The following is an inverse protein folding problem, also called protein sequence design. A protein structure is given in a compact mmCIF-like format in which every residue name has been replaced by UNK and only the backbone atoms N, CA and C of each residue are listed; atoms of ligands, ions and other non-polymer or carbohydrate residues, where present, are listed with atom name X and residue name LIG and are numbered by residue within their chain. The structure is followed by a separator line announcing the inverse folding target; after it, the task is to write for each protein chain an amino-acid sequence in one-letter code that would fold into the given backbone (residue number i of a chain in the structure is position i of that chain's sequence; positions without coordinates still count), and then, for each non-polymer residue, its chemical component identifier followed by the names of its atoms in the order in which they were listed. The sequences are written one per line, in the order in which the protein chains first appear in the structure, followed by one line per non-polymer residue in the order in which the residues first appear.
data_IF_225541104416
#
_entry.id   IF_225541104416
#
_cell.length_a   1.000
_cell.length_b   1.000
_cell.length_c   1.000
_cell.angle_alpha   90.00
_cell.angle_beta   90.00
_cell.angle_gamma   90.00
#
_symmetry.space_group_name_H-M   'P 1'
#
loop_
_entity.id
_entity.type
_entity.pdbx_description
1 polymer ?
#
# COMPACT_ATOMS: atom_id res chain seq x y z
N UNK A 1 -40.26 -51.72 42.86
CA UNK A 1 -40.72 -50.55 41.80
C UNK A 1 -39.42 -49.93 41.51
N UNK A 2 -38.84 -50.21 40.14
CA UNK A 2 -39.30 -50.45 38.91
C UNK A 2 -38.47 -49.96 37.82
N UNK A 3 -37.95 -51.18 37.34
CA UNK A 3 -37.13 -51.16 36.07
C UNK A 3 -36.08 -50.17 35.32
N UNK A 4 -34.94 -50.25 35.97
CA UNK A 4 -33.61 -49.00 34.99
C UNK A 4 -33.01 -50.38 33.93
N UNK A 5 -33.65 -51.37 33.49
CA UNK A 5 -33.33 -52.44 33.16
C UNK A 5 -34.17 -53.09 31.41
N UNK A 6 -34.31 -52.32 30.44
CA UNK A 6 -34.99 -52.89 29.13
C UNK A 6 -34.51 -51.86 28.00
N UNK A 7 -33.70 -51.65 27.68
CA UNK A 7 -33.64 -51.23 25.86
C UNK A 7 -31.97 -51.55 25.47
N UNK A 8 -31.40 -52.42 25.41
CA UNK A 8 -30.29 -52.86 24.89
C UNK A 8 -30.74 -53.88 24.32
N UNK A 9 -30.89 -53.82 22.76
CA UNK A 9 -30.97 -54.35 21.83
C UNK A 9 -31.63 -53.12 20.52
N UNK A 10 -30.83 -52.45 19.96
CA UNK A 10 -30.84 -52.76 18.04
C UNK A 10 -29.75 -51.34 17.80
N UNK A 11 -29.50 -51.75 16.66
CA UNK A 11 -28.55 -50.49 15.99
C UNK A 11 -27.28 -50.08 16.53
N UNK A 12 -25.92 -51.46 16.37
CA UNK A 12 -24.98 -50.89 15.05
C UNK A 12 -25.48 -50.22 14.02
N UNK A 13 -24.60 -48.98 13.81
CA UNK A 13 -25.10 -47.91 13.12
C UNK A 13 -23.79 -46.99 12.88
N UNK A 14 -22.69 -47.28 12.66
CA UNK A 14 -21.56 -46.15 12.86
C UNK A 14 -22.11 -45.59 11.46
N UNK A 15 -22.75 -44.70 11.48
CA UNK A 15 -22.85 -43.43 10.34
C UNK A 15 -21.25 -42.75 10.39
N UNK A 16 -19.99 -42.85 10.26
CA UNK A 16 -19.00 -42.29 10.10
C UNK A 16 -18.99 -41.81 8.71
N UNK A 17 -19.78 -40.30 8.65
CA UNK A 17 -19.59 -39.18 7.69
C UNK A 17 -18.47 -39.70 6.75
N UNK A 18 -19.10 -40.04 5.44
CA UNK A 18 -17.79 -40.59 4.10
C UNK A 18 -16.94 -38.96 3.83
N UNK A 19 -16.17 -38.76 4.53
CA UNK A 19 -15.13 -37.07 3.81
C UNK A 19 -14.51 -38.41 2.84
N UNK A 20 -15.00 -37.39 1.73
CA UNK A 20 -14.03 -37.70 0.42
C UNK A 20 -12.95 -37.63 0.63
N UNK A 21 -11.77 -38.69 0.38
CA UNK A 21 -10.30 -38.38 0.77
C UNK A 21 -9.50 -37.31 0.11
N UNK A 22 -8.82 -36.35 0.31
CA UNK A 22 -8.39 -35.59 -0.27
C UNK A 22 -7.78 -35.84 -1.53
N UNK A 23 -8.26 -34.69 -2.57
CA UNK A 23 -7.43 -35.76 -4.37
C UNK A 23 -5.97 -36.38 -4.17
N UNK A 24 -5.70 -36.81 -4.48
CA UNK A 24 -4.59 -37.99 -4.97
C UNK A 24 -4.14 -36.80 -5.71
N UNK A 25 -2.94 -35.78 -5.18
CA UNK A 25 -2.22 -35.15 -6.34
C UNK A 25 -1.52 -36.20 -7.02
N UNK A 26 -1.86 -36.74 -8.14
CA UNK A 26 -0.90 -37.78 -8.53
C UNK A 26 0.60 -38.14 -9.03
N UNK A 27 1.32 -39.22 -8.67
CA UNK A 27 2.64 -39.29 -9.06
C UNK A 27 3.16 -38.54 -9.79
N UNK A 28 4.22 -37.95 -9.21
CA UNK A 28 4.98 -37.00 -10.28
C UNK A 28 5.74 -38.28 -11.84
N UNK A 29 4.79 -37.61 -12.67
CA UNK A 29 5.47 -38.38 -13.98
C UNK A 29 6.68 -37.63 -14.18
N UNK A 30 7.84 -38.85 -14.35
CA UNK A 30 9.20 -38.80 -14.58
C UNK A 30 9.16 -38.54 -16.06
N UNK A 31 8.39 -37.85 -16.86
CA UNK A 31 8.43 -37.37 -17.82
C UNK A 31 9.89 -36.49 -18.09
N UNK A 32 10.69 -37.04 -18.94
CA UNK A 32 12.31 -35.99 -19.13
C UNK A 32 11.60 -34.65 -19.16
N UNK A 33 12.42 -33.62 -18.54
CA UNK A 33 12.53 -32.00 -18.33
C UNK A 33 12.74 -31.61 -19.64
N UNK A 34 11.92 -31.13 -19.94
CA UNK A 34 12.00 -30.27 -21.48
C UNK A 34 13.43 -29.48 -21.07
N UNK A 35 14.54 -29.96 -22.15
CA UNK A 35 15.52 -29.13 -22.38
C UNK A 35 15.76 -27.86 -22.88
N UNK A 36 14.61 -27.14 -23.08
CA UNK A 36 14.64 -25.93 -23.55
C UNK A 36 13.40 -25.51 -22.03
N UNK A 37 13.53 -23.86 -22.05
CA UNK A 37 13.06 -23.23 -20.91
C UNK A 37 11.41 -22.95 -21.54
N UNK A 38 10.53 -22.68 -20.88
CA UNK A 38 9.15 -22.61 -20.88
C UNK A 38 9.35 -20.86 -21.88
N UNK A 39 8.42 -20.94 -23.08
CA UNK A 39 7.79 -19.63 -23.46
C UNK A 39 8.06 -18.64 -22.25
N UNK A 40 8.65 -17.37 -22.45
CA UNK A 40 8.34 -16.58 -21.57
C UNK A 40 6.68 -16.25 -21.22
N UNK A 41 5.99 -15.86 -19.90
CA UNK A 41 4.77 -15.36 -19.93
C UNK A 41 4.80 -13.61 -19.95
N UNK A 42 3.69 -13.18 -20.33
CA UNK A 42 3.65 -12.60 -21.33
C UNK A 42 3.54 -10.90 -20.05
N UNK A 43 4.36 -9.74 -20.46
CA UNK A 43 5.02 -9.71 -19.36
C UNK A 43 3.76 -8.16 -18.55
N UNK A 44 3.02 -8.82 -17.93
CA UNK A 44 1.62 -7.89 -17.88
C UNK A 44 1.85 -7.33 -16.24
N UNK A 45 2.90 -7.50 -15.19
CA UNK A 45 3.33 -6.93 -14.41
C UNK A 45 5.01 -6.55 -14.08
N UNK A 46 4.93 -5.21 -13.51
CA UNK A 46 6.23 -4.91 -13.27
C UNK A 46 6.33 -4.35 -12.08
N UNK A 47 7.33 -3.87 -11.43
CA UNK A 47 7.43 -2.57 -10.04
C UNK A 47 7.98 -1.96 -9.82
N UNK A 48 8.20 -0.69 -8.52
CA UNK A 48 8.68 0.25 -8.23
C UNK A 48 9.24 -0.54 -6.74
N UNK A 49 10.50 -0.53 -6.84
CA UNK A 49 11.13 -1.01 -5.37
C UNK A 49 11.40 0.64 -5.28
N UNK A 50 11.45 0.98 -3.64
CA UNK A 50 12.12 2.27 -3.04
C UNK A 50 13.37 1.60 -2.57
N UNK A 51 14.39 1.59 -3.30
CA UNK A 51 15.81 0.97 -2.63
C UNK A 51 16.44 1.61 -1.66
N UNK A 52 17.15 0.98 -0.32
CA UNK A 52 17.74 1.85 0.39
C UNK A 52 17.52 2.99 1.30
N UNK A 53 17.74 4.07 1.34
CA UNK A 53 17.12 5.63 1.78
C UNK A 53 17.29 6.08 0.89
N UNK A 54 17.50 6.41 -0.32
CA UNK A 54 17.68 6.99 -1.27
C UNK A 54 17.50 6.70 -3.32
N UNK A 55 16.76 5.82 -3.31
CA UNK A 55 16.66 5.13 -4.70
C UNK A 55 15.53 4.83 -4.84
N UNK A 56 14.69 5.18 -6.40
CA UNK A 56 14.01 4.51 -6.67
C UNK A 56 14.18 3.44 -7.52
N UNK A 57 13.84 2.09 -8.01
CA UNK A 57 13.92 1.83 -9.12
C UNK A 57 12.85 1.25 -9.73
N UNK A 58 12.68 1.43 -11.12
CA UNK A 58 11.41 0.33 -12.26
C UNK A 58 12.06 -0.49 -12.13
N UNK A 59 11.65 -1.42 -12.46
CA UNK A 59 11.98 -3.28 -12.47
C UNK A 59 10.64 -4.28 -13.11
N UNK A 60 11.38 -4.64 -14.28
CA UNK A 60 9.94 -5.21 -15.55
C UNK A 60 9.35 -4.51 -16.09
N UNK A 61 9.69 -2.93 -16.42
CA UNK A 61 8.82 -1.56 -17.09
C UNK A 61 9.27 -0.90 -18.56
N UNK A 62 8.38 -1.23 -18.79
CA UNK A 62 9.24 -1.07 -20.76
C UNK A 62 9.94 0.64 -20.85
N UNK A 63 10.83 0.81 -21.13
CA UNK A 63 11.96 1.57 -21.47
C UNK A 63 11.37 3.20 -21.60
N UNK A 64 10.15 2.98 -22.75
CA UNK A 64 8.92 4.14 -22.81
C UNK A 64 8.86 5.01 -21.83
N UNK A 65 8.67 4.90 -20.51
CA UNK A 65 8.10 4.99 -19.53
C UNK A 65 9.38 5.90 -18.78
N UNK A 66 10.52 5.30 -18.91
CA UNK A 66 12.02 6.15 -17.73
C UNK A 66 11.58 7.43 -17.57
N UNK A 67 12.14 7.89 -19.04
CA UNK A 67 11.92 9.52 -19.49
C UNK A 67 10.85 10.26 -18.72
N UNK A 68 9.47 10.03 -18.50
CA UNK A 68 8.35 10.63 -18.80
C UNK A 68 8.55 10.15 -16.71
N UNK A 69 8.79 8.98 -16.01
CA UNK A 69 9.44 9.09 -14.68
C UNK A 69 10.37 9.88 -14.39
N UNK A 70 11.65 10.51 -14.81
CA UNK A 70 12.48 10.89 -14.70
C UNK A 70 11.96 12.50 -14.72
N UNK A 71 11.22 12.87 -15.08
CA UNK A 71 10.55 14.11 -15.63
C UNK A 71 9.75 14.36 -14.46
N UNK A 72 8.87 13.47 -14.06
CA UNK A 72 8.47 13.24 -12.61
C UNK A 72 9.03 13.79 -11.25
N UNK A 73 9.93 12.97 -11.74
CA UNK A 73 11.14 12.90 -10.02
C UNK A 73 11.31 14.47 -10.07
N UNK A 74 11.92 14.93 -11.21
CA UNK A 74 13.00 16.46 -11.40
C UNK A 74 11.60 17.18 -10.91
N UNK A 75 10.33 16.86 -11.60
CA UNK A 75 9.69 18.41 -11.38
C UNK A 75 9.01 18.34 -9.47
N UNK A 76 9.44 17.76 -9.02
CA UNK A 76 8.51 17.78 -7.31
C UNK A 76 9.80 17.44 -6.37
N UNK A 77 11.02 16.90 -6.57
CA UNK A 77 12.03 16.74 -6.07
C UNK A 77 13.12 17.68 -6.29
N UNK A 78 13.09 18.46 -5.39
CA UNK A 78 13.63 19.94 -5.58
C UNK A 78 15.22 19.64 -5.34
N UNK A 79 15.97 18.54 -4.27
CA UNK A 79 16.96 18.21 -4.47
C UNK A 79 17.76 17.63 -5.59
N UNK A 80 16.73 16.96 -6.46
CA UNK A 80 17.25 16.44 -7.78
C UNK A 80 18.10 14.98 -8.02
N UNK A 81 18.60 14.79 -8.80
CA UNK A 81 18.99 13.48 -9.00
C UNK A 81 20.43 13.23 -9.04
N UNK A 82 21.25 12.47 -8.38
CA UNK A 82 22.33 12.47 -8.07
C UNK A 82 23.00 10.93 -9.33
N UNK A 83 22.16 10.23 -10.04
CA UNK A 83 22.39 9.28 -10.60
C UNK A 83 21.46 8.61 -11.69
N UNK A 84 21.35 8.13 -12.32
CA UNK A 84 20.62 6.53 -13.25
C UNK A 84 21.72 5.98 -13.45
N UNK A 85 21.34 4.40 -12.76
CA UNK A 85 21.75 3.75 -13.56
C UNK A 85 21.03 1.95 -13.37
N UNK A 86 21.55 2.16 -14.93
CA UNK A 86 20.58 0.80 -15.83
C UNK A 86 20.99 -0.60 -15.35
N UNK A 87 20.16 -1.17 -14.67
CA UNK A 87 20.75 -2.74 -14.14
C UNK A 87 19.30 -3.86 -14.38
N UNK A 88 19.92 -5.14 -14.90
CA UNK A 88 19.09 -5.78 -15.54
C UNK A 88 17.63 -5.83 -15.53
N UNK A 89 17.05 -5.62 -16.54
CA UNK A 89 15.59 -5.32 -16.76
C UNK A 89 15.23 -4.22 -15.76
N UNK A 90 15.67 -3.80 -15.61
CA UNK A 90 15.62 -1.87 -14.85
C UNK A 90 16.12 -1.07 -14.92
N UNK A 91 15.96 -0.10 -14.27
CA UNK A 91 16.22 1.63 -14.18
C UNK A 91 15.97 2.12 -12.54
N UNK A 92 17.56 2.34 -12.07
CA UNK A 92 17.35 3.01 -10.83
C UNK A 92 17.60 4.33 -10.97
N UNK A 93 17.13 5.10 -10.29
CA UNK A 93 17.23 6.98 -10.16
C UNK A 93 18.10 6.69 -8.68
N UNK A 94 19.13 7.65 -8.12
CA UNK A 94 19.56 8.15 -7.09
C UNK A 94 19.59 9.65 -6.67
N UNK A 95 18.56 9.60 -5.81
CA UNK A 95 18.11 11.01 -5.52
C UNK A 95 18.86 11.63 -4.32
N UNK A 96 18.80 13.15 -4.59
CA UNK A 96 19.79 13.85 -3.71
C UNK A 96 18.92 13.69 -1.95
N UNK A 97 19.63 13.37 -1.12
CA UNK A 97 18.91 13.36 0.45
C UNK A 97 18.09 12.22 0.55
N UNK A 98 17.06 11.46 1.55
CA UNK A 98 17.09 10.63 1.74
C UNK A 98 15.48 10.13 2.22
N UNK A 99 15.02 10.40 0.82
CA UNK A 99 12.91 10.31 0.99
C UNK A 99 12.34 9.08 2.02
N UNK A 100 13.17 8.09 1.85
CA UNK A 100 12.64 6.49 2.38
C UNK A 100 12.81 6.89 3.74
N UNK A 101 13.53 8.09 4.55
CA UNK A 101 13.65 8.02 5.62
C UNK A 101 12.36 8.29 6.87
N UNK A 102 11.61 9.21 5.77
CA UNK A 102 9.69 9.16 6.41
C UNK A 102 9.70 10.45 7.44
N UNK A 103 11.16 11.33 7.62
CA UNK A 103 11.23 12.56 8.67
C UNK A 103 11.47 13.52 8.21
N UNK A 104 11.32 14.09 9.28
CA UNK A 104 11.68 15.67 8.63
C UNK A 104 10.65 16.55 7.54
N UNK A 105 11.72 17.51 6.97
CA UNK A 105 10.79 17.92 6.29
C UNK A 105 10.99 17.26 4.48
N UNK A 106 11.63 15.94 4.31
CA UNK A 106 10.96 15.29 2.95
C UNK A 106 10.56 14.42 3.17
N UNK A 107 9.92 14.38 4.29
CA UNK A 107 8.49 12.94 4.82
C UNK A 107 7.41 13.46 3.54
N UNK A 108 7.20 14.90 3.76
CA UNK A 108 5.49 15.69 3.08
C UNK A 108 6.57 15.26 1.39
N UNK A 109 7.11 15.69 0.80
CA UNK A 109 8.11 15.84 -0.43
C UNK A 109 8.11 14.20 -0.79
N UNK A 110 8.24 13.13 0.05
CA UNK A 110 8.40 11.69 -0.44
C UNK A 110 7.36 11.32 -1.04
N UNK A 111 5.87 11.22 -0.36
CA UNK A 111 5.00 11.05 -0.70
C UNK A 111 4.20 11.84 -2.39
N UNK A 112 4.47 12.77 -1.83
CA UNK A 112 4.53 13.55 -3.34
C UNK A 112 5.14 13.08 -4.35
N UNK A 113 6.70 12.79 -4.46
CA UNK A 113 7.09 11.94 -5.31
C UNK A 113 6.67 10.97 -5.75
N UNK A 114 6.20 9.91 -4.73
CA UNK A 114 5.69 8.74 -5.28
C UNK A 114 4.15 8.59 -5.63
N UNK A 115 3.36 9.69 -5.29
CA UNK A 115 2.36 10.32 -6.18
C UNK A 115 2.56 10.10 -7.88
N UNK A 116 3.42 11.74 -7.89
CA UNK A 116 3.72 12.17 -9.56
C UNK A 116 4.49 10.63 -10.44
N UNK A 117 5.46 10.04 -10.03
CA UNK A 117 5.43 8.73 -10.33
C UNK A 117 4.63 7.80 -10.46
N UNK A 118 3.55 7.74 -10.02
CA UNK A 118 2.56 6.86 -10.28
C UNK A 118 1.77 7.26 -11.09
N UNK A 119 1.25 9.25 -11.28
CA UNK A 119 0.81 9.67 -12.13
C UNK A 119 1.26 9.65 -13.57
N UNK A 120 2.84 9.77 -13.54
CA UNK A 120 3.19 9.17 -14.65
C UNK A 120 2.94 7.82 -15.49
N UNK A 121 3.53 6.64 -14.78
CA UNK A 121 3.18 5.87 -14.81
C UNK A 121 1.44 5.21 -15.39
N UNK A 122 0.74 6.22 -14.50
CA UNK A 122 -0.57 6.04 -15.12
C UNK A 122 -1.25 6.29 -16.60
N UNK A 123 -0.19 6.80 -17.46
CA UNK A 123 -0.61 7.05 -18.58
C UNK A 123 0.08 6.68 -19.75
N UNK A 124 1.14 5.66 -19.28
CA UNK A 124 1.72 4.53 -19.86
C UNK A 124 0.58 2.89 -19.30
N UNK A 125 -0.17 3.86 -18.61
CA UNK A 125 -1.32 1.96 -18.57
C UNK A 125 -0.27 1.28 -17.12
N UNK A 126 0.15 1.78 -16.53
CA UNK A 126 1.18 0.92 -15.56
C UNK A 126 0.15 1.38 -13.94
N UNK A 127 -0.45 0.48 -13.58
CA UNK A 127 -1.59 0.81 -12.25
C UNK A 127 -0.85 0.26 -11.03
N UNK A 128 -0.85 0.79 -10.05
CA UNK A 128 -0.97 0.09 -8.83
C UNK A 128 -1.68 -1.27 -8.92
N UNK A 129 -1.25 -2.36 -8.36
CA UNK A 129 -2.13 -3.36 -7.90
C UNK A 129 -1.63 -3.77 -6.68
N UNK A 130 -0.86 -4.00 -6.10
CA UNK A 130 -0.57 -4.01 -4.57
C UNK A 130 0.60 -3.60 -4.55
N UNK A 131 0.92 -3.06 -2.76
CA UNK A 131 2.08 -3.28 -2.29
C UNK A 131 1.89 -4.20 -1.46
N UNK A 132 3.79 -4.92 -1.33
CA UNK A 132 3.86 -6.16 -0.87
C UNK A 132 5.31 -6.06 -0.29
N UNK A 133 5.18 -6.64 1.16
CA UNK A 133 7.09 -6.74 1.55
C UNK A 133 7.72 -8.19 1.01
N UNK A 134 8.05 -7.92 0.64
CA UNK A 134 9.16 -8.94 -0.21
C UNK A 134 10.85 -9.20 0.38
N UNK A 135 11.08 -8.56 1.37
CA UNK A 135 12.02 -8.44 2.44
C UNK A 135 12.06 -8.97 3.74
N UNK A 136 13.04 -9.43 4.49
CA UNK A 136 12.62 -9.96 5.68
C UNK A 136 14.19 -8.90 6.29
N UNK A 137 14.59 -7.69 5.90
CA UNK A 137 15.95 -7.11 6.07
C UNK A 137 15.50 -5.76 7.05
N UNK A 138 15.84 -5.63 7.66
CA UNK A 138 15.61 -4.34 8.53
C UNK A 138 15.79 -3.42 7.63
N UNK A 139 14.77 -2.34 7.94
CA UNK A 139 14.72 -0.97 7.26
C UNK A 139 13.35 -1.92 5.25
N UNK A 140 13.31 -2.83 5.69
CA UNK A 140 12.80 -2.78 4.01
C UNK A 140 11.08 -1.73 4.07
N UNK A 141 10.88 -1.84 2.90
CA UNK A 141 9.47 -1.34 2.59
C UNK A 141 8.65 -1.92 1.33
N UNK A 142 7.63 -1.62 1.32
CA UNK A 142 7.40 -2.07 0.36
C UNK A 142 7.82 -2.32 -0.95
N UNK A 143 7.34 -3.39 -1.85
CA UNK A 143 7.70 -3.47 -3.28
C UNK A 143 6.37 -2.81 -3.86
N UNK A 144 6.05 -1.96 -4.88
CA UNK A 144 4.90 -1.72 -5.40
C UNK A 144 5.06 -2.58 -6.77
N UNK A 145 3.47 -3.09 -6.62
CA UNK A 145 3.59 -4.27 -7.84
C UNK A 145 2.47 -3.37 -8.66
N UNK A 146 3.19 -3.29 -10.31
CA UNK A 146 2.14 -2.60 -11.14
C UNK A 146 1.66 -3.85 -12.11
N UNK A 147 0.85 -3.27 -12.50
CA UNK A 147 -0.38 -4.27 -13.66
C UNK A 147 -0.25 -3.42 -14.87
N UNK A 148 -0.04 -4.23 -16.05
CA UNK A 148 -0.20 -3.24 -17.48
C UNK A 148 -1.70 -3.22 -17.76
N UNK A 149 -2.47 -2.11 -18.04
CA UNK A 149 -3.97 -2.37 -18.42
C UNK A 149 -3.91 -1.24 -19.78
N UNK A 150 -5.30 -0.62 -20.40
CA UNK A 150 -5.18 0.50 -21.14
C UNK A 150 -5.12 1.65 -20.58
N UNK A 151 -3.61 2.24 -21.19
CA UNK A 151 -3.10 3.47 -20.46
C UNK A 151 -4.59 4.83 -20.49
N UNK A 152 -4.45 5.14 -19.58
CA UNK A 152 -5.29 6.52 -19.03
C UNK A 152 -4.90 6.98 -18.09
N UNK A 153 -4.95 8.30 -18.16
CA UNK A 153 -4.34 9.35 -17.17
C UNK A 153 -4.88 9.24 -16.04
N UNK A 154 -4.61 9.05 -14.52
CA UNK A 154 -5.08 9.09 -13.40
C UNK A 154 -4.86 10.00 -12.34
N UNK A 155 -5.43 10.52 -12.00
CA UNK A 155 -4.93 11.88 -10.46
C UNK A 155 -4.75 11.35 -9.17
N UNK A 156 -3.40 11.15 -8.25
CA UNK A 156 -2.86 10.97 -7.45
C UNK A 156 -2.68 11.74 -6.44
N UNK A 157 -3.13 11.70 -5.28
CA UNK A 157 -3.08 11.86 -4.29
C UNK A 157 -2.70 10.92 -2.75
N UNK A 158 -2.28 11.60 -1.63
CA UNK A 158 -2.65 10.67 -0.49
C UNK A 158 -2.58 11.11 0.75
N UNK A 159 -2.82 9.86 1.84
CA UNK A 159 -3.50 9.92 3.01
C UNK A 159 -2.29 9.49 3.72
N UNK A 160 -1.72 9.91 4.96
CA UNK A 160 -0.57 9.46 6.02
C UNK A 160 -1.49 9.76 7.02
N UNK A 161 -0.67 8.49 7.80
CA UNK A 161 -0.79 8.48 9.27
C UNK A 161 0.76 8.79 9.69
N UNK A 162 0.63 9.32 10.70
CA UNK A 162 1.84 10.03 11.58
C UNK A 162 1.76 9.91 13.08
N UNK A 163 3.22 9.20 13.19
CA UNK A 163 2.90 9.93 15.44
C UNK A 163 2.08 9.12 15.60
N UNK A 164 1.41 9.42 16.98
CA UNK A 164 0.68 8.28 17.80
C UNK A 164 -1.11 8.86 17.31
N UNK A 165 -1.05 10.26 16.77
CA UNK A 165 -2.29 10.89 16.59
C UNK A 165 -2.58 11.87 15.32
N UNK A 166 -1.54 11.81 14.65
CA UNK A 166 -1.74 12.64 13.15
C UNK A 166 -2.36 12.46 12.05
N UNK A 167 -3.12 12.49 11.47
CA UNK A 167 -3.14 12.81 10.09
C UNK A 167 -3.75 13.54 8.90
N UNK A 168 -3.05 13.54 7.97
CA UNK A 168 -2.74 14.02 6.75
C UNK A 168 -3.18 13.86 5.46
N UNK A 169 -3.94 14.68 4.60
CA UNK A 169 -4.22 14.48 3.29
C UNK A 169 -2.97 15.50 2.48
N UNK A 170 -2.44 15.05 1.58
CA UNK A 170 -1.48 15.18 0.80
C UNK A 170 -1.79 15.63 -0.55
N UNK A 171 -1.48 17.04 -1.12
CA UNK A 171 -2.10 17.36 -2.22
C UNK A 171 -3.37 16.81 -2.97
N UNK A 172 -4.56 17.02 -2.22
CA UNK A 172 -6.00 16.69 -2.99
C UNK A 172 -6.03 17.47 -4.24
N UNK A 173 -6.76 17.02 -4.75
CA UNK A 173 -6.69 17.66 -6.49
C UNK A 173 -7.95 18.98 -6.76
N UNK A 174 -8.48 19.54 -5.46
CA UNK A 174 -9.84 20.04 -5.18
C UNK A 174 -9.61 20.17 -3.94
N UNK A 175 -10.57 21.20 -3.32
CA UNK A 175 -11.09 21.79 -2.42
C UNK A 175 -12.41 20.72 -2.18
N UNK A 176 -13.33 19.98 -2.75
CA UNK A 176 -14.21 19.20 -2.58
C UNK A 176 -13.38 18.18 -1.95
N UNK A 177 -12.51 17.69 -2.39
CA UNK A 177 -11.86 16.34 -1.64
C UNK A 177 -10.97 16.37 -0.70
N UNK A 178 -10.96 17.79 -0.68
CA UNK A 178 -9.95 17.86 0.46
C UNK A 178 -11.55 18.25 2.28
N UNK A 179 -12.16 18.85 1.58
CA UNK A 179 -13.23 19.05 2.35
C UNK A 179 -14.17 17.84 2.83
N UNK A 180 -14.26 16.65 1.98
CA UNK A 180 -15.15 15.14 2.11
C UNK A 180 -13.45 14.54 3.30
N UNK A 181 -12.59 14.84 3.07
CA UNK A 181 -11.39 14.20 4.01
C UNK A 181 -11.63 14.52 5.40
N UNK A 182 -11.74 15.93 5.78
CA UNK A 182 -12.03 16.99 6.54
C UNK A 182 -13.01 16.39 7.69
N UNK A 183 -14.04 16.18 6.75
CA UNK A 183 -15.76 15.84 7.51
C UNK A 183 -15.44 14.24 7.48
N UNK A 184 -14.93 13.70 7.44
CA UNK A 184 -14.48 12.26 7.40
C UNK A 184 -13.84 12.20 9.11
N UNK A 185 -12.03 12.96 8.91
CA UNK A 185 -11.66 13.15 10.07
C UNK A 185 -12.25 13.62 11.10
N UNK A 186 -13.49 14.99 11.06
CA UNK A 186 -13.69 14.96 12.39
C UNK A 186 -14.87 14.01 12.98
N UNK A 187 -15.20 13.24 12.54
CA UNK A 187 -16.09 11.92 13.19
C UNK A 187 -15.11 11.61 14.32
N UNK A 188 -14.17 11.65 14.39
CA UNK A 188 -13.23 11.43 15.40
C UNK A 188 -14.17 11.37 17.13
N UNK A 189 -14.39 10.77 17.41
CA UNK A 189 -15.48 10.67 18.98
C UNK A 189 -14.64 11.30 20.02
N UNK A 190 -13.29 11.34 20.05
CA UNK A 190 -12.93 11.89 20.83
C UNK A 190 -12.68 13.56 20.87
N UNK A 191 -12.73 13.57 19.88
CA UNK A 191 -12.66 15.34 18.54
C UNK A 191 -11.33 15.68 18.33
N UNK A 192 -10.98 16.87 17.70
CA UNK A 192 -9.66 17.22 17.48
C UNK A 192 -9.07 18.37 17.93
N UNK A 193 -7.91 17.56 18.57
CA UNK A 193 -6.55 18.67 19.37
C UNK A 193 -6.74 20.13 18.47
N UNK A 194 -5.70 19.74 17.38
CA UNK A 194 -5.46 21.00 16.12
C UNK A 194 -5.97 20.57 14.79
N UNK A 195 -5.73 20.83 13.96
CA UNK A 195 -5.89 21.13 12.87
C UNK A 195 -5.22 22.87 11.88
N UNK A 196 -4.34 21.92 11.12
CA UNK A 196 -3.57 23.45 10.40
C UNK A 196 -3.10 23.00 8.59
N UNK A 197 -2.97 23.92 7.95
CA UNK A 197 -2.03 23.22 7.05
C UNK A 197 -0.60 23.76 7.38
N UNK A 198 -0.12 22.00 7.17
CA UNK A 198 1.43 22.27 7.58
C UNK A 198 2.53 22.46 6.95
N UNK A 199 1.90 22.58 5.93
CA UNK A 199 3.11 23.35 4.62
C UNK A 199 2.04 23.04 3.08
N UNK A 200 2.19 23.65 2.30
CA UNK A 200 1.35 24.05 0.70
C UNK A 200 0.90 22.65 0.19
N UNK A 201 -0.42 22.56 0.37
CA UNK A 201 -1.03 21.60 -0.57
C UNK A 201 -1.11 20.33 0.92
N UNK A 202 -0.30 20.44 1.89
CA UNK A 202 -0.43 19.56 3.03
C UNK A 202 -1.54 19.66 4.12
N UNK A 203 -2.75 19.36 4.29
CA UNK A 203 -3.82 19.50 5.63
C UNK A 203 -3.27 18.36 6.75
N UNK A 204 -3.66 18.95 7.68
CA UNK A 204 -2.82 17.84 9.02
C UNK A 204 -3.80 17.93 10.27
N UNK A 205 -4.80 17.05 10.78
CA UNK A 205 -5.26 16.79 11.95
C UNK A 205 -4.37 16.31 12.62
N UNK A 206 -4.34 16.76 13.76
CA UNK A 206 -3.83 16.10 15.42
C UNK A 206 -5.29 15.72 16.23
N UNK A 207 -5.69 14.45 16.53
CA UNK A 207 -6.81 14.10 17.46
C UNK A 207 -6.25 13.47 18.63
N UNK A 208 -7.75 14.15 18.95
CA UNK A 208 -7.19 13.76 20.45
C UNK A 208 -7.13 12.33 20.83
N UNK A 209 -6.11 12.01 21.99
CA UNK A 209 -5.70 10.43 21.91
C UNK A 209 -4.69 10.01 21.20
N UNK A 210 -4.58 8.84 21.06
CA UNK A 210 -2.94 8.27 20.28
C UNK A 210 -4.13 6.87 19.69
N UNK A 211 -4.77 7.56 18.26
CA UNK A 211 -5.62 6.71 17.91
C UNK A 211 -4.43 5.34 16.91
N UNK A 212 -3.57 6.01 16.85
CA UNK A 212 -2.42 4.96 16.09
C UNK A 212 -1.50 4.19 17.14
N UNK A 213 -1.47 4.50 18.25
CA UNK A 213 -0.30 4.25 19.17
C UNK A 213 -1.40 3.62 20.54
N UNK A 214 -2.07 3.00 20.62
CA UNK A 214 -3.55 2.83 22.01
C UNK A 214 -3.18 1.37 22.11
N UNK A 215 -3.36 0.51 23.45
CA UNK A 215 -4.21 -0.60 23.79
C UNK A 215 -5.85 -0.43 24.41
N UNK A 216 -6.53 0.86 24.15
CA UNK A 216 -7.19 1.06 24.60
C UNK A 216 -8.50 0.79 23.59
N UNK A 217 -9.18 -0.43 23.87
CA UNK A 217 -10.49 -0.72 22.86
C UNK A 217 -10.99 -0.08 22.09
N UNK A 218 -12.00 1.08 22.97
CA UNK A 218 -12.52 1.96 21.90
C UNK A 218 -11.79 2.89 21.34
N UNK A 219 -10.76 2.85 21.20
CA UNK A 219 -9.86 3.89 20.76
C UNK A 219 -9.45 3.01 19.32
N UNK A 220 -9.13 1.86 19.39
CA UNK A 220 -8.71 0.32 18.76
C UNK A 220 -9.60 0.44 17.53
N UNK A 221 -11.40 0.37 18.44
CA UNK A 221 -12.22 0.14 17.15
C UNK A 221 -12.47 1.13 16.48
N UNK A 222 -12.81 2.53 17.03
CA UNK A 222 -12.52 3.88 16.54
C UNK A 222 -11.91 4.17 15.09
N UNK A 223 -10.56 3.66 15.75
CA UNK A 223 -9.52 3.78 14.96
C UNK A 223 -9.63 3.61 13.32
N UNK A 224 -10.35 2.19 13.55
CA UNK A 224 -10.79 0.88 12.46
C UNK A 224 -12.12 1.79 11.52
N UNK A 225 -12.89 2.52 12.33
CA UNK A 225 -14.06 2.79 12.21
C UNK A 225 -13.99 4.19 11.09
N UNK A 226 -12.92 4.89 11.52
CA UNK A 226 -12.53 6.17 11.04
C UNK A 226 -11.32 6.20 9.76
N UNK A 227 -10.76 5.03 9.53
CA UNK A 227 -10.43 4.31 8.42
C UNK A 227 -11.39 3.96 7.24
N UNK A 228 -12.55 3.00 7.63
CA UNK A 228 -13.03 2.97 6.83
C UNK A 228 -14.25 4.26 6.53
N UNK A 229 -14.59 5.47 7.43
CA UNK A 229 -15.42 6.64 7.19
C UNK A 229 -14.39 7.53 6.42
N UNK A 230 -12.80 7.32 6.27
CA UNK A 230 -12.29 7.92 5.67
C UNK A 230 -12.37 7.36 3.71
N UNK A 231 -12.53 6.05 3.62
CA UNK A 231 -12.28 5.33 2.63
C UNK A 231 -13.60 5.63 1.85
N UNK A 232 -14.99 5.69 2.85
CA UNK A 232 -16.34 5.65 2.23
C UNK A 232 -16.58 7.43 1.87
N UNK A 233 -15.58 8.36 1.87
CA UNK A 233 -15.83 9.72 2.07
C UNK A 233 -14.90 10.03 1.00
N UNK A 234 -13.54 9.46 0.68
CA UNK A 234 -13.25 9.34 -0.93
C UNK A 234 -13.84 8.58 -2.03
N UNK A 235 -14.25 7.62 -1.33
CA UNK A 235 -15.26 6.63 -2.83
C UNK A 235 -16.33 7.87 -3.28
N UNK A 236 -16.82 8.48 -2.14
CA UNK A 236 -18.28 9.31 -2.62
C UNK A 236 -17.58 10.61 -3.28
N UNK A 237 -16.61 10.68 -3.31
CA UNK A 237 -15.72 12.21 -4.36
C UNK A 237 -15.09 11.53 -5.36
N UNK A 238 -15.21 10.55 -5.64
CA UNK A 238 -14.92 9.83 -6.89
C UNK A 238 -13.57 8.96 -7.71
N UNK A 239 -13.18 9.16 -6.02
CA UNK A 239 -11.44 8.66 -5.57
C UNK A 239 -11.64 6.84 -5.15
N UNK A 240 -10.38 5.90 -5.08
CA UNK A 240 -10.53 5.10 -5.25
C UNK A 240 -8.94 4.55 -4.24
N UNK A 241 -8.88 3.83 -3.79
CA UNK A 241 -7.66 3.73 -2.43
C UNK A 241 -6.71 2.60 -3.71
N UNK A 242 -5.58 2.73 -4.03
CA UNK A 242 -4.83 2.29 -5.07
C UNK A 242 -3.81 1.37 -3.83
N UNK A 243 -3.50 1.48 -3.26
CA UNK A 243 -2.56 0.77 -2.38
C UNK A 243 -2.27 1.59 -0.43
N UNK A 244 -2.04 0.68 0.09
CA UNK A 244 -1.45 1.43 1.66
C UNK A 244 -0.12 0.87 1.58
N UNK A 245 1.14 1.98 1.19
CA UNK A 245 2.17 1.42 1.60
C UNK A 245 3.44 2.28 2.16
N UNK A 246 3.68 1.10 3.13
CA UNK A 246 4.95 1.37 3.81
C UNK A 246 6.34 1.78 3.02
N UNK A 247 6.39 2.96 3.07
CA UNK A 247 7.53 3.66 2.16
C UNK A 247 9.04 4.56 3.07
N UNK A 248 8.75 3.88 4.30
CA UNK A 248 9.78 4.45 5.52
C UNK A 248 10.59 3.32 5.78
N UNK A 249 11.96 3.68 6.23
CA UNK A 249 12.86 2.72 6.79
C UNK A 249 12.42 2.87 8.51
N UNK A 250 11.71 4.14 9.09
CA UNK A 250 11.44 4.06 10.57
C UNK A 250 12.65 4.80 10.89
N UNK A 251 12.88 5.03 11.84
CA UNK A 251 14.17 5.32 13.03
C UNK A 251 14.75 4.75 13.79
N UNK A 252 14.47 3.49 14.28
CA UNK A 252 14.74 2.58 14.82
C UNK A 252 14.34 1.02 15.33
N UNK A 253 14.45 0.18 15.38
CA UNK A 253 13.67 -1.10 15.55
C UNK A 253 12.34 -1.26 16.30
N UNK A 254 11.69 -0.10 16.91
CA UNK A 254 10.68 0.60 17.78
C UNK A 254 9.66 1.59 17.01
N UNK A 255 10.51 2.08 15.54
CA UNK A 255 9.54 3.11 15.15
C UNK A 255 8.80 2.56 14.31
N UNK A 256 7.87 2.01 14.30
CA UNK A 256 6.78 1.59 13.51
C UNK A 256 6.29 2.75 12.41
N UNK A 257 6.99 2.75 11.18
CA UNK A 257 6.03 3.87 9.97
C UNK A 257 4.77 3.24 9.98
N UNK A 258 4.00 3.71 10.09
CA UNK A 258 2.61 3.73 9.28
C UNK A 258 2.35 3.68 7.96
N UNK A 259 1.88 3.00 7.07
CA UNK A 259 1.69 3.33 5.99
C UNK A 259 0.95 4.76 5.82
N UNK A 260 1.23 4.96 4.25
CA UNK A 260 0.35 5.93 3.32
C UNK A 260 -0.32 5.25 2.52
N UNK A 261 -1.41 5.55 2.48
CA UNK A 261 -2.89 5.66 1.36
C UNK A 261 -2.42 6.28 0.17
N UNK A 262 -2.51 5.52 -0.75
CA UNK A 262 -1.85 6.18 -2.30
C UNK A 262 -4.26 5.93 -3.45
N UNK A 263 -4.44 7.21 -2.85
CA UNK A 263 -5.68 7.39 -3.88
C UNK A 263 -5.51 7.85 -5.36
N UNK A 264 -6.70 7.17 -6.87
CA UNK A 264 -6.12 7.42 -7.98
C UNK A 264 -7.88 8.00 -8.63
N UNK A 265 -7.89 8.75 -8.78
CA UNK A 265 -9.59 9.02 -9.72
C UNK A 265 -9.84 7.71 -10.08
N UNK A 266 -10.85 7.43 -10.44
CA UNK A 266 -11.76 6.24 -11.06
C UNK A 266 -11.62 6.37 -12.36
#
# INVERSE_FOLDING_TARGET
MGKFSEFLASSKGDHKADVPPPPSYGESSTSARPLTPPPPFPHSFGCIHLARSDRIRLIGLPPVVYDDVEQAILRVWVPGLQGKFPMYQSLEWKLSGYPWSGQGAEAVQARRLLCHVLHALSKHGWYLHMSVDLSKKQFDKDTLILHSVYPQERYFFSISFNEGDKVRIIDPPNDHVKQAFMTAVRTWPRGIQNEREKEPGCYQFKLKGLPWYTSDGDQIIHARLLSCTILAAMDSVGFELKGSVDMSTGTSEHANDMDTWFFASK
#
